data_IF_780147300628
#
_entry.id   IF_780147300628
#
_cell.length_a   1.000
_cell.length_b   1.000
_cell.length_c   1.000
_cell.angle_alpha   90.00
_cell.angle_beta   90.00
_cell.angle_gamma   90.00
#
_symmetry.space_group_name_H-M   'P 1'
#
loop_
_entity.id
_entity.type
_entity.pdbx_description
1 polymer ?
#
# COMPACT_ATOMS: atom_id res chain seq x y z
N UNK A 1 -3.85 10.33 -18.05
CA UNK A 1 -3.86 10.42 -16.99
C UNK A 1 -4.67 10.80 -16.16
N UNK A 2 -4.75 9.83 -15.30
CA UNK A 2 -6.26 9.77 -14.42
C UNK A 2 -7.23 10.94 -13.92
N UNK A 3 -8.62 10.67 -13.52
CA UNK A 3 -9.28 12.06 -12.67
C UNK A 3 -8.72 11.86 -11.50
N UNK A 4 -7.99 10.69 -11.12
CA UNK A 4 -7.56 10.97 -9.10
C UNK A 4 -6.87 11.99 -9.22
N UNK A 5 -5.70 11.79 -10.04
CA UNK A 5 -4.53 12.75 -9.81
C UNK A 5 -5.07 14.37 -9.82
N UNK A 6 -5.69 14.10 -11.01
CA UNK A 6 -6.09 15.49 -11.27
C UNK A 6 -6.96 16.23 -10.24
N UNK A 7 -8.11 15.77 -9.31
CA UNK A 7 -8.14 16.04 -8.78
C UNK A 7 -7.89 16.19 -7.19
N UNK A 8 -6.97 15.37 -7.01
CA UNK A 8 -5.69 15.28 -5.69
C UNK A 8 -4.77 16.94 -5.85
N UNK A 9 -4.69 16.98 -7.09
CA UNK A 9 -4.05 18.78 -7.46
C UNK A 9 -4.89 19.83 -7.56
N UNK A 10 -6.09 19.69 -7.80
CA UNK A 10 -7.25 20.81 -8.39
C UNK A 10 -7.58 21.96 -7.19
N UNK A 11 -6.76 21.98 -6.38
CA UNK A 11 -6.68 22.90 -5.50
C UNK A 11 -5.42 23.62 -5.86
N UNK A 12 -4.78 23.57 -6.67
CA UNK A 12 -3.32 24.13 -6.30
C UNK A 12 -3.49 24.91 -7.84
N UNK A 13 -4.52 25.16 -8.85
CA UNK A 13 -4.40 25.87 -9.84
C UNK A 13 -5.03 27.59 -10.08
N UNK A 14 -4.69 27.64 -8.69
CA UNK A 14 -5.50 29.25 -8.73
C UNK A 14 -5.18 30.23 -7.72
N UNK A 15 -3.41 30.15 -7.76
CA UNK A 15 -3.29 31.29 -6.81
C UNK A 15 -2.09 31.05 -5.62
N UNK A 16 -2.54 29.68 -5.66
CA UNK A 16 -1.36 29.18 -4.34
C UNK A 16 0.24 29.48 -5.11
N UNK A 17 1.32 29.66 -4.28
CA UNK A 17 2.42 29.54 -4.27
C UNK A 17 2.68 28.04 -4.91
N UNK A 18 3.17 27.70 -5.65
CA UNK A 18 3.25 26.71 -6.80
C UNK A 18 3.96 25.45 -5.67
N UNK A 19 3.64 24.04 -5.44
CA UNK A 19 4.27 22.92 -4.45
C UNK A 19 5.54 23.28 -4.67
N UNK A 20 6.74 23.04 -3.76
CA UNK A 20 8.02 23.27 -3.81
C UNK A 20 8.57 21.71 -4.48
N UNK A 21 9.10 21.51 -5.44
CA UNK A 21 9.92 20.49 -5.66
C UNK A 21 10.21 19.66 -4.92
N UNK A 22 9.96 18.57 -4.43
CA UNK A 22 10.29 17.77 -3.01
C UNK A 22 10.39 16.85 -3.45
N UNK A 23 11.51 15.87 -2.56
CA UNK A 23 11.79 14.70 -2.79
C UNK A 23 10.86 13.98 -2.50
N UNK A 24 10.39 12.28 -3.14
CA UNK A 24 9.39 11.68 -2.55
C UNK A 24 10.05 10.47 -2.16
N UNK A 25 9.63 9.85 -1.01
CA UNK A 25 9.46 8.93 -0.44
C UNK A 25 7.69 7.88 -1.06
N UNK A 26 8.65 6.41 -1.49
CA UNK A 26 7.45 5.80 -2.28
C UNK A 26 7.13 4.64 -1.54
N UNK A 27 6.12 4.59 -0.89
CA UNK A 27 5.58 2.60 -0.87
C UNK A 27 4.29 2.21 -1.28
N UNK A 28 4.86 1.04 -2.27
CA UNK A 28 3.92 0.27 -3.10
C UNK A 28 3.42 -0.79 -2.66
N UNK A 29 2.23 -1.22 -2.51
CA UNK A 29 1.77 -2.29 -1.68
C UNK A 29 0.94 -3.16 -3.06
N UNK A 30 1.30 -4.09 -3.14
CA UNK A 30 1.48 -4.80 -4.65
C UNK A 30 1.01 -6.24 -3.88
N UNK A 31 -0.51 -6.70 -4.80
CA UNK A 31 -1.15 -8.54 -4.88
C UNK A 31 0.15 -8.86 -5.58
N UNK A 32 0.89 -9.79 -4.22
CA UNK A 32 1.71 -11.12 -4.90
C UNK A 32 2.49 -11.07 -3.90
N UNK A 33 3.51 -12.01 -4.12
CA UNK A 33 4.74 -12.41 -3.13
C UNK A 33 5.89 -11.23 -3.45
N UNK A 34 6.55 -10.69 -2.38
CA UNK A 34 7.25 -9.52 -2.50
C UNK A 34 8.70 -9.77 -1.77
N UNK A 35 9.71 -10.05 -3.02
CA UNK A 35 10.78 -10.64 -2.19
C UNK A 35 12.10 -9.36 -2.85
N UNK A 36 13.17 -9.35 -1.92
CA UNK A 36 14.15 -8.35 -2.28
C UNK A 36 13.79 -7.15 -3.02
N UNK A 37 12.37 -6.32 -2.41
CA UNK A 37 12.09 -4.70 -2.67
C UNK A 37 11.56 -5.19 -4.39
N UNK A 38 10.96 -6.13 -4.43
CA UNK A 38 10.26 -6.11 -5.82
C UNK A 38 9.05 -7.69 -6.07
N UNK A 39 8.19 -7.25 -6.79
CA UNK A 39 7.14 -8.28 -7.28
C UNK A 39 6.63 -8.24 -8.40
N UNK A 40 6.83 -9.40 -8.57
CA UNK A 40 6.11 -10.02 -9.95
C UNK A 40 4.66 -10.18 -9.72
N UNK A 41 4.04 -9.95 -10.78
CA UNK A 41 2.68 -9.53 -10.66
C UNK A 41 1.81 -11.03 -11.35
N UNK A 42 1.38 -11.97 -10.41
CA UNK A 42 0.94 -12.97 -11.17
C UNK A 42 -0.37 -13.07 -11.93
N UNK A 43 -1.02 -11.97 -11.80
CA UNK A 43 -2.35 -11.71 -11.87
C UNK A 43 -2.73 -10.81 -12.69
N UNK A 44 -1.72 -9.97 -13.32
CA UNK A 44 -1.57 -9.28 -14.87
C UNK A 44 -1.38 -10.07 -15.95
N UNK A 45 -1.85 -10.55 -16.61
CA UNK A 45 -1.97 -11.68 -17.85
C UNK A 45 0.03 -11.31 -18.77
N UNK A 46 0.63 -12.31 -17.84
CA UNK A 46 1.92 -12.04 -18.88
C UNK A 46 1.67 -11.77 -20.70
N UNK A 47 2.51 -10.58 -20.69
CA UNK A 47 2.50 -10.12 -22.15
C UNK A 47 3.20 -10.97 -23.06
N UNK A 48 2.18 -11.31 -24.01
CA UNK A 48 3.23 -12.26 -24.98
C UNK A 48 3.57 -11.00 -25.98
N UNK A 49 4.64 -11.29 -26.12
CA UNK A 49 5.43 -10.48 -27.59
C UNK A 49 5.14 -11.46 -28.92
N UNK A 50 4.18 -10.69 -29.35
CA UNK A 50 3.93 -10.98 -30.73
C UNK A 50 4.74 -11.14 -32.07
N UNK A 51 5.82 -10.89 -31.72
CA UNK A 51 7.09 -10.91 -32.54
C UNK A 51 7.95 -11.85 -32.58
N UNK A 52 8.03 -12.26 -31.07
CA UNK A 52 8.79 -13.03 -30.07
C UNK A 52 8.63 -14.61 -29.19
N UNK A 53 7.09 -14.39 -29.46
CA UNK A 53 6.53 -15.05 -28.80
C UNK A 53 6.92 -15.57 -27.44
N UNK A 54 7.61 -14.48 -26.61
CA UNK A 54 7.75 -14.38 -25.26
C UNK A 54 6.76 -14.15 -24.83
N UNK A 55 6.82 -14.47 -23.30
CA UNK A 55 5.67 -14.24 -22.49
C UNK A 55 6.32 -13.10 -21.39
N UNK A 56 6.14 -12.11 -21.01
CA UNK A 56 6.35 -10.70 -20.57
C UNK A 56 6.00 -10.96 -19.27
N UNK A 57 6.75 -11.16 -17.80
CA UNK A 57 6.37 -10.75 -16.68
C UNK A 57 6.65 -9.46 -16.27
N UNK A 58 4.98 -9.03 -15.66
CA UNK A 58 5.29 -7.65 -15.36
C UNK A 58 5.58 -7.52 -13.75
N UNK A 59 7.14 -6.90 -13.64
CA UNK A 59 7.72 -6.93 -12.50
C UNK A 59 7.58 -5.08 -12.29
N UNK A 60 7.39 -5.11 -10.99
CA UNK A 60 7.97 -3.89 -10.18
C UNK A 60 8.59 -3.87 -9.35
N UNK A 61 9.42 -3.13 -9.43
CA UNK A 61 11.28 -3.32 -8.72
C UNK A 61 11.34 -1.91 -8.16
N UNK A 62 11.49 -1.69 -6.64
CA UNK A 62 11.76 -0.40 -5.85
C UNK A 62 13.21 -0.01 -6.57
N UNK A 63 13.84 -0.65 -7.07
CA UNK A 63 15.23 -0.28 -6.99
C UNK A 63 15.17 0.15 -8.52
N UNK A 64 14.48 -0.22 -9.40
CA UNK A 64 14.92 0.29 -10.61
C UNK A 64 14.03 1.73 -10.21
N UNK A 65 12.79 1.53 -10.11
CA UNK A 65 12.09 3.08 -10.03
C UNK A 65 12.68 3.83 -8.80
N UNK A 66 13.89 3.36 -8.11
CA UNK A 66 14.59 5.17 -7.83
C UNK A 66 15.84 5.15 -8.73
N UNK A 67 16.06 4.58 -9.58
CA UNK A 67 17.25 4.36 -9.93
C UNK A 67 16.51 5.56 -11.69
N UNK A 68 15.38 5.77 -11.88
CA UNK A 68 14.34 5.93 -12.90
C UNK A 68 14.62 7.54 -13.28
N UNK A 69 14.69 7.90 -14.46
CA UNK A 69 14.96 9.53 -14.64
C UNK A 69 13.76 10.35 -15.59
N UNK A 70 12.42 8.92 -15.78
CA UNK A 70 11.53 9.21 -16.09
C UNK A 70 10.78 9.87 -15.67
N UNK A 71 10.01 10.76 -16.05
CA UNK A 71 8.51 11.68 -15.34
C UNK A 71 8.77 12.29 -14.53
N UNK A 72 7.91 12.09 -13.81
CA UNK A 72 7.53 11.99 -11.82
C UNK A 72 8.57 10.65 -11.18
N UNK A 73 8.67 9.58 -12.06
CA UNK A 73 9.87 8.96 -10.77
C UNK A 73 11.18 9.34 -10.62
N UNK A 74 11.69 10.05 -11.52
CA UNK A 74 12.75 11.05 -11.20
C UNK A 74 12.95 11.09 -9.79
N UNK A 75 11.78 11.86 -9.23
CA UNK A 75 11.37 12.60 -7.83
C UNK A 75 11.55 11.74 -6.92
N UNK A 76 11.43 10.28 -7.04
CA UNK A 76 11.51 9.24 -5.98
C UNK A 76 12.84 8.62 -5.35
N UNK A 77 13.22 9.42 -4.13
CA UNK A 77 14.59 8.98 -3.90
C UNK A 77 14.60 7.69 -3.31
N UNK A 78 13.67 7.52 -2.68
CA UNK A 78 13.20 6.02 -1.93
C UNK A 78 11.85 5.33 -2.53
N UNK A 79 11.88 4.17 -2.43
CA UNK A 79 10.70 3.18 -2.85
C UNK A 79 10.87 2.27 -2.22
N UNK A 80 9.95 1.18 -1.29
CA UNK A 80 9.73 0.41 -0.52
C UNK A 80 8.21 -0.55 -1.42
N UNK A 81 8.58 -1.39 -1.80
CA UNK A 81 7.66 -2.43 -2.56
C UNK A 81 6.90 -3.32 -1.13
N UNK A 82 5.70 -3.56 -0.90
CA UNK A 82 5.45 -4.45 0.26
C UNK A 82 4.21 -4.97 -0.31
N UNK A 83 3.59 -6.48 0.65
CA UNK A 83 2.61 -6.79 0.01
C UNK A 83 1.50 -6.45 0.25
N UNK A 84 0.23 -6.49 -0.63
CA UNK A 84 -0.82 -5.66 -0.44
C UNK A 84 -1.49 -5.84 0.95
N UNK A 85 -1.82 -7.54 1.67
CA UNK A 85 -2.17 -7.32 3.03
C UNK A 85 -1.00 -7.08 3.95
N UNK A 86 0.30 -6.88 3.96
CA UNK A 86 1.51 -5.98 4.67
C UNK A 86 0.92 -4.60 4.65
N UNK A 87 0.62 -4.18 3.85
CA UNK A 87 0.03 -2.49 3.49
C UNK A 87 -1.22 -2.58 4.40
N UNK A 88 -2.18 -3.65 4.29
CA UNK A 88 -3.67 -3.75 5.00
C UNK A 88 -3.12 -3.84 6.43
N UNK A 89 -2.36 -3.91 6.78
CA UNK A 89 -1.54 -4.85 8.50
C UNK A 89 -1.74 -3.26 8.73
N UNK A 90 -0.52 -2.61 8.37
CA UNK A 90 0.01 -1.29 8.65
C UNK A 90 -1.52 -0.02 8.66
N UNK A 91 -2.31 -0.25 7.62
CA UNK A 91 -3.26 0.67 7.29
C UNK A 91 -4.31 0.10 8.99
N UNK A 92 -4.27 -0.92 9.11
CA UNK A 92 -4.97 -1.25 10.67
C UNK A 92 -5.04 -0.69 11.58
N UNK A 93 -3.75 -0.53 11.66
CA UNK A 93 -2.70 0.40 13.03
C UNK A 93 -3.78 1.67 13.11
N UNK A 94 -3.66 2.49 11.56
CA UNK A 94 -4.26 3.88 12.40
C UNK A 94 -5.49 4.09 11.92
N UNK A 95 -6.11 2.87 11.65
CA UNK A 95 -7.69 3.32 11.60
C UNK A 95 -8.48 3.60 13.12
N UNK A 96 -9.20 4.60 12.86
CA UNK A 96 -10.48 4.92 14.22
C UNK A 96 -11.02 3.98 14.32
N UNK A 97 -11.09 3.40 15.72
CA UNK A 97 -11.77 2.56 16.58
C UNK A 97 -13.13 3.41 17.14
N UNK A 98 -12.70 4.33 17.51
CA UNK A 98 -13.66 5.36 18.21
C UNK A 98 -15.16 4.81 17.84
N UNK A 99 -16.11 4.63 18.70
CA UNK A 99 -17.50 4.42 18.77
C UNK A 99 -18.02 5.06 17.83
N UNK A 100 -17.95 6.57 17.56
CA UNK A 100 -18.09 7.51 16.61
C UNK A 100 -17.97 7.14 15.02
N UNK A 101 -16.69 6.52 15.08
CA UNK A 101 -16.38 6.07 13.70
C UNK A 101 -16.84 5.61 13.28
N UNK A 102 -17.09 5.85 11.30
CA UNK A 102 -17.07 4.50 10.52
C UNK A 102 -16.30 4.32 9.87
N UNK A 103 -15.45 4.24 9.87
CA UNK A 103 -13.87 3.57 9.25
C UNK A 103 -14.00 1.66 9.58
N UNK A 104 -14.70 1.27 10.56
CA UNK A 104 -14.69 -0.13 10.98
C UNK A 104 -15.98 -0.59 11.31
N UNK A 105 -16.57 -1.56 11.22
CA UNK A 105 -17.79 -2.27 11.54
C UNK A 105 -17.18 -3.60 12.84
N UNK A 106 -17.87 -3.07 13.93
CA UNK A 106 -17.78 -4.35 14.75
C UNK A 106 -18.97 -5.60 14.77
N UNK A 107 -18.15 -6.54 14.56
CA UNK A 107 -18.75 -7.80 14.48
C UNK A 107 -18.77 -8.83 15.84
N UNK A 108 -18.05 -8.27 16.57
CA UNK A 108 -18.06 -8.71 17.94
C UNK A 108 -18.34 -8.05 18.63
N UNK A 109 -19.32 -7.70 19.84
CA UNK A 109 -19.72 -6.50 20.66
C UNK A 109 -18.56 -6.89 21.81
N UNK A 110 -17.72 -5.60 21.60
CA UNK A 110 -16.96 -4.80 23.36
C UNK A 110 -15.40 -5.16 22.62
N UNK A 111 -15.17 -5.93 21.18
CA UNK A 111 -13.90 -6.00 20.21
C UNK A 111 -12.94 -4.65 20.02
N UNK A 112 -13.82 -3.56 19.87
CA UNK A 112 -13.10 -2.23 19.80
C UNK A 112 -12.27 -1.83 20.74
N UNK A 113 -12.64 -2.05 22.28
CA UNK A 113 -12.59 -1.62 23.39
C UNK A 113 -10.89 -2.72 23.60
N UNK A 114 -11.58 -4.11 23.67
CA UNK A 114 -10.08 -4.93 23.74
C UNK A 114 -9.28 -4.51 22.60
N UNK A 115 -9.07 -4.21 21.67
CA UNK A 115 -8.13 -3.34 20.35
C UNK A 115 -7.85 -2.24 20.88
N UNK A 116 -8.46 -1.29 21.44
CA UNK A 116 -7.80 0.04 21.88
C UNK A 116 -6.78 -0.42 23.33
N UNK A 117 -7.54 -0.95 24.37
CA UNK A 117 -7.37 -1.49 25.20
C UNK A 117 -5.51 -1.99 25.18
N UNK A 118 -5.59 -2.76 23.96
CA UNK A 118 -4.05 -3.50 23.77
C UNK A 118 -3.56 -2.79 23.01
N UNK A 119 -3.84 -1.64 22.59
CA UNK A 119 -2.92 -0.81 21.92
C UNK A 119 -2.49 0.08 22.61
N UNK A 120 -3.53 0.60 23.64
CA UNK A 120 -2.84 1.80 24.87
C UNK A 120 -1.77 1.05 25.92
N UNK A 121 -1.48 -0.25 26.16
CA UNK A 121 -0.94 -0.95 27.12
C UNK A 121 -0.05 -1.70 26.35
N UNK A 122 -0.24 -1.88 25.03
CA UNK A 122 1.40 -2.65 24.46
C UNK A 122 0.87 -4.16 24.85
N UNK A 123 0.38 -4.37 25.81
CA UNK A 123 0.33 -5.94 25.91
C UNK A 123 -0.58 -6.47 24.67
N UNK A 124 -0.34 -6.44 23.45
CA UNK A 124 -1.19 -6.75 22.57
C UNK A 124 -0.44 -8.04 21.54
N UNK A 125 -1.35 -9.23 21.73
CA UNK A 125 -0.62 -10.44 21.46
C UNK A 125 -1.14 -10.43 19.54
N UNK A 126 -0.53 -10.90 18.68
CA UNK A 126 -0.51 -11.14 17.19
C UNK A 126 -1.72 -11.02 16.55
N UNK A 127 -2.07 -9.87 15.91
CA UNK A 127 -3.32 -9.74 15.32
C UNK A 127 -3.77 -10.31 13.97
N UNK A 128 -4.40 -11.05 13.68
CA UNK A 128 -4.77 -11.35 11.82
C UNK A 128 -5.78 -11.15 11.34
N UNK A 129 -5.22 -10.26 10.19
CA UNK A 129 -5.50 -9.44 9.39
C UNK A 129 -5.52 -10.67 8.17
N UNK A 130 -7.05 -10.86 7.89
CA UNK A 130 -7.34 -11.27 6.73
C UNK A 130 -8.69 -10.80 5.63
N UNK A 131 -8.58 -11.27 4.70
CA UNK A 131 -9.54 -10.40 3.78
C UNK A 131 -10.14 -11.53 2.53
N UNK A 132 -10.94 -11.62 2.00
CA UNK A 132 -11.37 -12.06 1.25
C UNK A 132 -11.54 -11.10 -0.11
N UNK A 133 -11.19 -11.34 -1.48
CA UNK A 133 -11.61 -10.61 -3.04
C UNK A 133 -10.89 -11.46 -3.86
N UNK A 134 -10.42 -11.09 -5.26
CA UNK A 134 -9.59 -12.04 -6.44
C UNK A 134 -9.37 -13.68 -5.68
N UNK A 135 -9.11 -13.07 -4.29
CA UNK A 135 -8.32 -14.32 -3.76
C UNK A 135 -8.25 -13.92 -2.23
N UNK A 136 -7.96 -15.30 -0.88
CA UNK A 136 -7.72 -15.05 -0.07
C UNK A 136 -6.20 -14.81 0.31
N UNK A 137 -6.16 -13.34 0.94
CA UNK A 137 -5.02 -12.99 1.64
C UNK A 137 -4.75 -12.83 3.38
N UNK A 138 -3.70 -13.02 3.91
CA UNK A 138 -3.92 -13.04 5.13
C UNK A 138 -2.49 -12.39 5.33
N UNK A 139 -2.12 -11.44 6.54
CA UNK A 139 -1.09 -11.04 7.15
C UNK A 139 -1.32 -11.61 8.86
N UNK A 140 -0.17 -11.07 9.63
CA UNK A 140 -0.05 -10.83 11.11
C UNK A 140 0.29 -10.13 11.39
N UNK A 141 -0.34 -9.01 12.59
CA UNK A 141 0.75 -7.90 12.77
C UNK A 141 1.18 -8.22 14.37
N UNK A 142 2.75 -8.46 14.71
CA UNK A 142 3.06 -8.69 15.78
C UNK A 142 3.65 -7.02 16.47
N UNK A 143 3.78 -7.66 18.05
CA UNK A 143 4.56 -6.23 18.68
C UNK A 143 5.73 -6.62 18.90
N UNK A 144 6.38 -6.03 17.39
CA UNK A 144 7.94 -5.88 17.46
C UNK A 144 8.32 -5.00 16.39
N UNK A 145 9.41 -3.75 16.18
CA UNK A 145 9.90 -3.96 17.33
C UNK A 145 10.08 -2.72 18.28
#
# INVERSE_FOLDING_TARGET
>A
VEPFLKRAFSPLSEGGEGLEVGDVVACFACAGPVMRNRVVMTNIKSLMDPATGKIHEVIIDGAEIEKSRESYLRRIVRCKIVNDFVGQGYGALDLDLSESSTEVYELKAGSRTLLEEARSTGERGPMACVGAGTGLGACYLTCSS
#
